data_IF_183278641945
#
_entry.id   IF_183278641945
#
_cell.length_a   1.000
_cell.length_b   1.000
_cell.length_c   1.000
_cell.angle_alpha   90.00
_cell.angle_beta   90.00
_cell.angle_gamma   90.00
#
_symmetry.space_group_name_H-M   'P 1'
#
loop_
_entity.id
_entity.type
_entity.pdbx_description
1 polymer ?
#
# COMPACT_ATOMS: atom_id res chain seq x y z
N UNK A 1 4.76 -15.53 20.34
CA UNK A 1 4.61 -16.54 19.14
C UNK A 1 3.86 -15.91 18.19
N UNK A 2 4.62 -15.13 17.17
CA UNK A 2 4.27 -14.29 16.00
C UNK A 2 3.51 -15.55 14.83
N UNK A 3 2.57 -15.01 14.88
CA UNK A 3 1.81 -16.28 13.37
C UNK A 3 2.38 -15.62 12.39
N UNK A 4 3.59 -16.25 12.19
CA UNK A 4 4.29 -16.12 10.91
C UNK A 4 3.37 -16.53 9.45
N UNK A 5 2.84 -18.03 9.58
CA UNK A 5 2.12 -18.30 9.17
C UNK A 5 0.55 -17.16 8.16
N UNK A 6 0.26 -16.58 9.29
CA UNK A 6 -1.18 -15.76 9.09
C UNK A 6 -0.51 -14.66 8.00
N UNK A 7 1.40 -13.63 8.59
CA UNK A 7 1.28 -12.68 7.75
C UNK A 7 2.00 -13.43 6.47
N UNK A 8 2.30 -14.33 6.06
CA UNK A 8 2.96 -14.55 4.72
C UNK A 8 1.69 -14.89 4.14
N UNK A 9 0.38 -15.72 4.37
CA UNK A 9 -0.82 -15.80 3.84
C UNK A 9 -1.46 -14.49 3.67
N UNK A 10 -1.31 -13.63 4.16
CA UNK A 10 -1.82 -11.75 4.10
C UNK A 10 -0.77 -11.49 3.13
N UNK A 11 0.55 -11.00 3.19
CA UNK A 11 1.49 -10.38 1.84
C UNK A 11 1.18 -11.38 0.88
N UNK A 12 1.21 -12.34 0.51
CA UNK A 12 0.91 -13.19 -0.52
C UNK A 12 -0.46 -12.66 -1.04
N UNK A 13 -1.70 -12.77 -0.41
CA UNK A 13 -2.99 -12.25 -1.10
C UNK A 13 -2.84 -10.88 -1.19
N UNK A 14 -2.01 -9.90 -0.46
CA UNK A 14 -2.39 -8.78 -0.81
C UNK A 14 -1.44 -8.85 -1.88
N UNK A 15 0.06 -9.43 -2.28
CA UNK A 15 0.93 -9.09 -4.11
C UNK A 15 -0.26 -9.78 -5.09
N UNK A 16 -1.13 -11.15 -4.69
CA UNK A 16 -1.38 -11.41 -6.03
C UNK A 16 -2.73 -10.56 -6.44
N UNK A 17 -3.84 -10.28 -5.23
CA UNK A 17 -4.67 -8.71 -5.39
C UNK A 17 -4.34 -7.91 -6.38
N UNK A 18 -3.31 -7.16 -6.15
CA UNK A 18 -2.58 -5.76 -6.12
C UNK A 18 -2.05 -5.62 -7.42
N UNK A 19 -1.25 -7.18 -7.85
CA UNK A 19 -0.89 -7.68 -9.02
C UNK A 19 -1.84 -7.95 -10.40
N UNK A 20 -3.08 -8.87 -9.24
CA UNK A 20 -4.26 -9.09 -11.06
C UNK A 20 -5.39 -8.02 -10.83
N UNK A 21 -5.33 -6.67 -9.96
CA UNK A 21 -5.75 -4.98 -10.41
C UNK A 21 -4.66 -4.78 -11.24
N UNK A 22 -3.67 -4.50 -10.76
CA UNK A 22 -2.39 -4.26 -12.23
C UNK A 22 -2.58 -4.70 -13.67
N UNK A 23 -2.59 -5.30 -13.28
CA UNK A 23 -2.82 -6.64 -14.94
C UNK A 23 -4.17 -5.90 -15.86
N UNK A 24 -5.15 -6.32 -14.98
CA UNK A 24 -6.66 -5.41 -15.60
C UNK A 24 -6.97 -4.01 -15.63
N UNK A 25 -6.27 -3.68 -15.30
CA UNK A 25 -5.85 -1.71 -15.28
C UNK A 25 -5.35 -2.01 -16.93
N UNK A 26 -3.68 -2.63 -17.00
CA UNK A 26 -2.80 -2.70 -17.89
C UNK A 26 -3.64 -2.99 -19.70
N UNK A 27 -4.59 -4.35 -19.41
CA UNK A 27 -5.30 -4.80 -20.30
C UNK A 27 -6.51 -3.77 -20.61
N UNK A 28 -7.25 -2.91 -19.38
CA UNK A 28 -8.48 -1.59 -19.97
C UNK A 28 -7.76 -1.00 -21.00
N UNK A 29 -6.44 -0.20 -20.93
CA UNK A 29 -6.04 0.78 -20.98
C UNK A 29 -4.96 0.35 -22.46
N UNK A 30 -5.39 -0.84 -23.00
CA UNK A 30 -5.38 -1.38 -24.44
C UNK A 30 -3.70 -1.63 -25.18
N UNK A 31 -3.35 -1.16 -24.23
CA UNK A 31 -1.60 -0.58 -24.24
C UNK A 31 -1.12 -2.32 -24.96
N UNK A 32 -0.52 -1.66 -26.16
CA UNK A 32 0.30 -2.86 -26.91
C UNK A 32 1.67 -3.18 -26.90
N UNK A 33 1.56 -4.68 -27.28
CA UNK A 33 2.19 -5.07 -26.30
C UNK A 33 4.06 -5.28 -26.24
N UNK A 34 4.49 -3.76 -27.23
CA UNK A 34 5.70 -3.20 -26.92
C UNK A 34 6.13 -2.13 -26.19
N UNK A 35 5.05 -1.80 -25.43
CA UNK A 35 4.99 -0.62 -24.17
C UNK A 35 4.89 -1.25 -22.98
N UNK A 36 4.22 -2.66 -22.91
CA UNK A 36 3.97 -3.21 -21.84
C UNK A 36 5.39 -2.88 -20.87
N UNK A 37 5.85 -3.48 -21.34
CA UNK A 37 7.52 -3.71 -20.61
C UNK A 37 7.77 -2.06 -20.16
N UNK A 38 7.54 -1.11 -20.72
CA UNK A 38 7.96 -0.18 -20.44
C UNK A 38 6.80 0.37 -19.05
N UNK A 39 6.09 0.21 -19.37
CA UNK A 39 4.89 0.58 -18.40
C UNK A 39 4.95 -0.24 -17.20
N UNK A 40 5.35 -1.07 -17.13
CA UNK A 40 5.93 -2.41 -16.01
C UNK A 40 7.24 -1.48 -15.11
N UNK A 41 8.04 -0.99 -16.11
CA UNK A 41 9.19 -0.76 -15.10
C UNK A 41 8.89 1.18 -14.77
N UNK A 42 8.25 1.38 -15.45
CA UNK A 42 7.59 2.58 -15.04
C UNK A 42 6.79 2.86 -14.12
N UNK A 43 6.31 1.65 -13.75
CA UNK A 43 5.19 1.52 -12.19
C UNK A 43 6.23 1.21 -11.19
N UNK A 44 7.06 0.19 -11.46
CA UNK A 44 7.57 -0.07 -10.31
C UNK A 44 8.91 0.81 -10.05
N UNK A 45 9.19 1.67 -10.67
CA UNK A 45 9.97 2.91 -10.04
C UNK A 45 9.23 3.87 -9.75
N UNK A 46 7.81 4.19 -10.25
CA UNK A 46 7.00 5.39 -10.02
C UNK A 46 6.35 4.76 -8.02
N UNK A 47 6.61 3.50 -8.04
CA UNK A 47 5.77 3.10 -6.72
C UNK A 47 6.99 2.98 -5.41
N UNK A 48 8.26 2.39 -5.74
CA UNK A 48 9.37 2.65 -5.51
C UNK A 48 9.40 4.36 -4.67
N UNK A 49 9.78 4.76 -5.49
CA UNK A 49 9.51 6.41 -5.53
C UNK A 49 8.75 7.29 -4.62
N UNK A 50 7.73 6.88 -4.88
CA UNK A 50 6.28 7.33 -3.90
C UNK A 50 6.61 6.81 -2.56
N UNK A 51 7.03 5.49 -2.26
CA UNK A 51 7.33 4.90 -1.25
C UNK A 51 8.10 5.30 -0.19
N UNK A 52 9.66 5.68 -1.04
CA UNK A 52 10.62 6.41 -0.37
C UNK A 52 9.88 7.89 -0.09
N UNK A 53 9.15 8.48 -0.97
CA UNK A 53 8.90 9.86 -0.61
C UNK A 53 7.73 9.67 1.00
N UNK A 54 7.43 8.75 0.85
CA UNK A 54 6.07 8.69 1.69
C UNK A 54 7.36 8.54 3.13
N UNK A 55 7.79 7.29 3.05
CA UNK A 55 9.08 7.11 4.45
C UNK A 55 9.82 8.19 4.74
N UNK A 56 10.35 8.92 4.01
CA UNK A 56 11.30 10.23 4.14
C UNK A 56 10.37 11.23 5.07
N UNK A 57 9.19 11.43 4.46
CA UNK A 57 8.85 12.77 4.90
C UNK A 57 8.16 11.90 5.98
N UNK A 58 7.50 11.01 6.58
CA UNK A 58 6.97 9.91 7.91
C UNK A 58 8.32 10.22 8.79
N UNK A 59 9.39 9.63 8.43
CA UNK A 59 10.88 9.93 9.06
C UNK A 59 10.95 11.54 9.77
N UNK A 60 10.94 12.37 8.59
CA UNK A 60 11.08 13.55 9.05
C UNK A 60 10.20 14.23 10.27
N UNK A 61 8.57 13.94 9.82
CA UNK A 61 7.94 13.84 10.59
C UNK A 61 7.81 13.92 12.08
N UNK A 62 8.19 12.22 12.42
CA UNK A 62 8.05 11.46 13.46
C UNK A 62 9.14 10.86 14.10
N UNK A 63 10.51 10.76 13.02
CA UNK A 63 11.36 9.96 13.43
C UNK A 63 11.89 10.29 14.95
N UNK A 64 12.32 11.67 14.96
CA UNK A 64 12.69 11.91 16.31
C UNK A 64 12.08 11.80 17.26
N UNK A 65 10.84 10.98 17.44
CA UNK A 65 10.26 10.66 18.74
C UNK A 65 9.75 8.86 18.31
N UNK A 66 10.11 8.28 17.22
CA UNK A 66 9.97 7.13 16.91
C UNK A 66 10.36 5.68 18.12
N UNK A 67 11.43 6.10 19.20
CA UNK A 67 12.11 5.86 20.29
C UNK A 67 11.34 5.94 21.04
N UNK A 68 10.09 6.16 21.40
CA UNK A 68 9.20 6.83 22.88
C UNK A 68 8.28 6.00 22.93
N UNK A 69 8.22 5.29 23.82
CA UNK A 69 6.37 4.53 23.99
C UNK A 69 5.63 4.99 23.63
N UNK A 70 5.15 6.45 23.77
CA UNK A 70 3.75 7.33 23.57
C UNK A 70 3.63 7.27 22.11
N UNK A 71 4.63 7.09 21.37
CA UNK A 71 4.26 7.45 19.88
C UNK A 71 3.92 6.20 19.51
N UNK A 72 3.76 4.62 20.09
CA UNK A 72 2.96 3.84 19.26
C UNK A 72 1.52 4.11 19.29
N UNK A 73 1.36 4.52 21.03
CA UNK A 73 0.06 4.78 21.29
C UNK A 73 -0.68 5.87 20.57
N UNK A 74 0.01 7.16 20.77
CA UNK A 74 -0.82 8.57 20.31
C UNK A 74 -0.57 8.50 18.47
N UNK A 75 0.21 7.75 18.17
CA UNK A 75 0.36 8.13 16.49
C UNK A 75 0.14 6.58 15.87
N UNK A 76 0.76 5.47 15.97
CA UNK A 76 0.90 4.57 15.11
C UNK A 76 -0.97 3.96 15.22
N UNK A 77 -1.41 3.99 16.14
CA UNK A 77 -2.68 3.08 16.42
C UNK A 77 -3.44 4.00 15.89
N UNK A 78 -3.57 4.97 15.83
CA UNK A 78 -4.78 6.05 15.40
C UNK A 78 -4.55 6.51 13.73
N UNK A 79 -3.32 5.83 13.49
CA UNK A 79 -3.50 6.65 11.80
C UNK A 79 -3.61 5.08 11.24
N UNK A 80 -3.39 4.06 11.90
CA UNK A 80 -3.91 2.69 11.58
C UNK A 80 -5.10 2.52 11.25
N UNK A 81 -5.88 3.40 12.89
CA UNK A 81 -7.93 3.29 12.83
C UNK A 81 -8.45 3.88 11.70
N UNK A 82 -7.47 4.95 10.99
CA UNK A 82 -8.04 6.13 10.29
C UNK A 82 -8.06 5.51 8.77
N UNK A 83 -6.52 4.95 8.76
CA UNK A 83 -6.57 4.02 7.24
C UNK A 83 -7.48 3.07 6.93
N UNK A 84 -7.83 2.30 8.02
CA UNK A 84 -8.46 1.13 8.36
C UNK A 84 -10.21 1.27 7.84
N UNK A 85 -10.54 2.61 8.49
CA UNK A 85 -11.95 3.76 8.01
C UNK A 85 -12.18 3.96 6.89
N UNK A 86 -10.91 4.36 6.57
CA UNK A 86 -10.94 4.84 4.78
C UNK A 86 -11.20 4.02 3.93
N UNK A 87 -10.33 2.82 4.15
CA UNK A 87 -10.63 1.69 3.38
C UNK A 87 -11.85 0.86 3.32
N UNK A 88 -12.34 0.65 4.79
CA UNK A 88 -13.82 0.40 5.01
C UNK A 88 -14.76 1.48 4.45
N UNK A 89 -14.63 2.92 3.87
CA UNK A 89 -15.41 3.25 3.69
C UNK A 89 -15.32 3.41 2.25
N UNK A 90 -14.42 3.36 1.35
CA UNK A 90 -14.06 2.89 -0.21
C UNK A 90 -15.06 2.04 -0.32
N UNK A 91 -14.19 0.53 0.63
CA UNK A 91 -15.07 -0.89 -0.07
C UNK A 91 -16.40 -0.82 0.02
N UNK A 92 -17.26 0.15 1.19
CA UNK A 92 -18.66 0.12 1.26
C UNK A 92 -19.15 0.92 -0.12
N UNK A 93 -18.26 1.91 -0.42
CA UNK A 93 -18.81 3.65 -1.35
C UNK A 93 -19.24 1.96 -2.50
N UNK A 94 -17.91 1.54 -2.91
CA UNK A 94 -17.53 0.59 -4.19
C UNK A 94 -18.25 -0.27 -4.50
N UNK A 95 -19.04 -0.63 -3.71
CA UNK A 95 -19.80 -2.15 -3.46
C UNK A 95 -21.30 -1.94 -3.41
N UNK A 96 -21.72 -0.66 -3.15
CA UNK A 96 -23.33 -0.54 -2.17
C UNK A 96 -23.40 0.80 -3.24
N UNK A 97 -22.50 1.57 -3.64
CA UNK A 97 -23.60 2.85 -4.52
C UNK A 97 -22.91 2.33 -6.04
#
# INVERSE_FOLDING_TARGET
>A
SGNMRGRTILVFAFGLLHGLGFASVLGDYGIAADRFVVALIGFNIGGEFGQLIVIATAFVLVGWFMGREWYRKAIAIPASLIIAAIGAYWVIERTLM
#
